data_IF_769414128928
#
_entry.id   IF_769414128928
#
_cell.length_a   1.000
_cell.length_b   1.000
_cell.length_c   1.000
_cell.angle_alpha   90.00
_cell.angle_beta   90.00
_cell.angle_gamma   90.00
#
_symmetry.space_group_name_H-M   'P 1'
#
loop_
_entity.id
_entity.type
_entity.pdbx_description
1 polymer ?
#
# COMPACT_ATOMS: atom_id res chain seq x y z
N UNK A 1 -2.40 22.91 -9.88
CA UNK A 1 -2.13 22.76 -8.43
C UNK A 1 -2.31 21.04 -8.19
N UNK A 2 -1.21 20.13 -7.70
CA UNK A 2 -1.36 19.15 -6.95
C UNK A 2 -1.89 18.60 -5.83
N UNK A 3 -2.48 16.86 -5.83
CA UNK A 3 -3.01 16.92 -4.57
C UNK A 3 -2.60 17.02 -3.28
N UNK A 4 -2.82 17.46 -2.08
CA UNK A 4 -2.22 17.87 -0.94
C UNK A 4 -1.81 17.39 -0.10
N UNK A 5 -2.88 16.12 -0.30
CA UNK A 5 -3.61 15.17 1.01
C UNK A 5 -2.83 13.84 0.50
N UNK A 6 -2.23 12.93 1.35
CA UNK A 6 -1.84 11.89 1.49
C UNK A 6 -2.81 10.53 0.49
N UNK A 7 -2.86 9.53 -0.41
CA UNK A 7 -3.27 8.96 -0.59
C UNK A 7 -4.11 7.87 -0.10
N UNK A 8 -5.50 7.44 0.04
CA UNK A 8 -5.99 6.72 1.03
C UNK A 8 -6.54 5.26 0.71
N UNK A 9 -5.71 4.87 -1.04
CA UNK A 9 -5.55 3.79 -1.49
C UNK A 9 -4.51 3.46 -2.22
N UNK A 10 -3.82 2.17 -1.84
CA UNK A 10 -2.88 1.76 -2.75
C UNK A 10 -3.33 0.75 -3.60
N UNK A 11 -2.49 1.10 -4.74
CA UNK A 11 -2.76 -0.05 -5.85
C UNK A 11 -2.05 -1.38 -5.38
N UNK A 12 -2.68 -2.75 -6.04
CA UNK A 12 -1.71 -3.48 -5.11
C UNK A 12 -0.62 -3.79 -6.12
N UNK A 13 -0.19 -3.64 -7.78
CA UNK A 13 0.62 -3.38 -8.22
C UNK A 13 1.77 -2.64 -7.52
N UNK A 14 1.31 -1.29 -6.75
CA UNK A 14 2.63 -0.47 -6.10
C UNK A 14 2.95 -1.44 -4.65
N UNK A 15 2.49 -2.32 -4.56
CA UNK A 15 2.52 -2.80 -3.11
C UNK A 15 4.42 -3.47 -3.15
N UNK A 16 4.66 -3.64 -1.60
CA UNK A 16 5.71 -4.02 -1.49
C UNK A 16 6.09 -6.02 -2.43
N UNK A 17 7.40 -6.08 -2.57
CA UNK A 17 7.67 -7.25 -3.17
C UNK A 17 7.51 -8.33 -2.12
N UNK A 18 7.72 -8.10 -0.75
CA UNK A 18 7.88 -9.42 0.07
C UNK A 18 6.05 -9.56 1.00
N UNK A 19 5.47 -8.80 0.37
CA UNK A 19 3.88 -9.14 0.89
C UNK A 19 3.70 -10.33 0.20
N UNK A 20 3.16 -11.38 0.87
CA UNK A 20 2.22 -12.40 0.20
C UNK A 20 1.18 -12.32 -0.32
N UNK A 21 0.67 -11.54 -1.65
CA UNK A 21 -0.36 -10.79 -1.71
C UNK A 21 -0.41 -10.82 -3.61
N UNK A 22 -1.13 -11.70 -4.06
CA UNK A 22 -1.17 -11.72 -5.98
C UNK A 22 -1.59 -10.61 -6.39
N UNK A 23 -0.89 -10.27 -7.12
CA UNK A 23 -1.15 -8.63 -7.40
C UNK A 23 -1.84 -8.50 -8.50
N UNK A 24 -2.19 -9.81 -9.52
CA UNK A 24 -3.31 -9.29 -10.06
C UNK A 24 -4.70 -9.71 -10.73
N UNK A 25 -4.77 -10.20 -9.04
CA UNK A 25 -6.04 -10.84 -9.11
C UNK A 25 -7.33 -9.86 -8.48
N UNK A 26 -6.88 -8.36 -8.08
CA UNK A 26 -7.70 -7.46 -7.82
C UNK A 26 -6.83 -5.99 -8.06
N UNK A 27 -7.42 -4.73 -8.43
CA UNK A 27 -7.24 -3.47 -8.76
C UNK A 27 -6.05 -3.01 -7.05
N UNK A 28 -6.68 -2.85 -6.24
CA UNK A 28 -6.81 -2.46 -5.04
C UNK A 28 -6.17 -3.09 -3.77
N UNK A 29 -5.30 -2.31 -2.94
CA UNK A 29 -5.12 -2.95 -1.73
C UNK A 29 -5.36 -2.25 -0.03
N UNK A 30 -5.37 -2.66 0.77
CA UNK A 30 -5.57 -2.02 1.89
C UNK A 30 -4.37 -1.26 1.99
N UNK A 31 -4.23 0.12 2.46
CA UNK A 31 -3.21 1.09 2.88
C UNK A 31 -2.67 0.80 4.22
N UNK A 32 -2.00 0.43 4.32
CA UNK A 32 -1.49 -0.02 5.95
C UNK A 32 -1.81 1.65 6.96
N UNK A 33 -2.58 1.29 7.69
CA UNK A 33 -2.35 2.97 9.04
C UNK A 33 -0.58 2.89 9.23
N UNK A 34 -0.58 4.34 9.52
CA UNK A 34 0.45 5.02 10.11
C UNK A 34 0.78 4.69 11.07
N UNK A 35 1.81 3.56 11.63
CA UNK A 35 2.60 2.98 13.01
C UNK A 35 3.71 2.85 13.32
N UNK A 36 4.18 2.34 14.02
CA UNK A 36 5.72 2.36 14.47
C UNK A 36 6.70 1.82 13.41
N UNK A 37 5.91 1.33 12.70
CA UNK A 37 6.95 0.05 11.46
C UNK A 37 6.68 1.39 9.95
N UNK A 38 7.77 1.48 9.23
CA UNK A 38 7.67 1.50 8.05
C UNK A 38 6.80 0.90 6.87
N UNK A 39 6.44 1.71 5.85
CA UNK A 39 5.91 0.74 4.41
C UNK A 39 6.07 -0.50 4.71
N UNK A 40 8.03 0.00 4.15
CA UNK A 40 8.86 -0.90 3.71
C UNK A 40 9.16 -2.31 4.30
N UNK A 41 8.95 -2.13 5.51
CA UNK A 41 9.20 -3.43 6.80
C UNK A 41 7.43 -4.08 7.29
N UNK A 42 7.10 -3.43 7.17
CA UNK A 42 5.28 -3.38 7.75
C UNK A 42 4.56 -4.44 6.78
N UNK A 43 3.83 -5.07 7.62
CA UNK A 43 2.90 -5.71 6.92
C UNK A 43 1.78 -5.78 6.93
N UNK A 44 0.58 -5.21 6.32
CA UNK A 44 -0.60 -4.24 6.67
C UNK A 44 -1.16 -5.56 7.22
#
# INVERSE_FOLDING_TARGET
>A
MGKKGAPKRLKRLAAPAFWPIPRRIHKWLVKPIPGPHSSEASLP
#
